data_IF_282424851004
#
_entry.id   IF_282424851004
#
_cell.length_a   1.000
_cell.length_b   1.000
_cell.length_c   1.000
_cell.angle_alpha   90.00
_cell.angle_beta   90.00
_cell.angle_gamma   90.00
#
_symmetry.space_group_name_H-M   'P 1'
#
loop_
_entity.id
_entity.type
_entity.pdbx_description
1 polymer ?
#
# COMPACT_ATOMS: atom_id res chain seq x y z
N UNK A 1 2.60 16.45 -3.59
CA UNK A 1 2.88 14.82 -2.75
C UNK A 1 3.34 13.89 -3.99
N UNK A 2 4.56 12.91 -3.38
CA UNK A 2 5.37 12.50 -4.25
C UNK A 2 4.36 11.13 -4.98
N UNK A 3 4.73 10.50 -5.93
CA UNK A 3 4.11 9.68 -6.51
C UNK A 3 4.65 8.66 -5.14
N UNK A 4 5.46 8.60 -4.61
CA UNK A 4 5.80 7.66 -3.19
C UNK A 4 5.23 7.80 -2.34
N UNK A 5 5.09 8.98 -1.60
CA UNK A 5 4.26 9.13 -0.63
C UNK A 5 2.32 8.49 -0.91
N UNK A 6 2.06 9.06 -2.07
CA UNK A 6 0.28 7.96 -2.61
C UNK A 6 0.78 6.72 -2.70
N UNK A 7 1.71 5.57 -2.97
CA UNK A 7 1.68 4.29 -2.64
C UNK A 7 1.46 3.80 -1.08
N UNK A 8 2.34 4.80 -0.10
CA UNK A 8 2.36 4.28 1.23
C UNK A 8 0.73 4.63 1.47
N UNK A 9 0.51 5.45 1.73
CA UNK A 9 -0.82 6.65 2.13
C UNK A 9 -2.24 5.36 1.52
N UNK A 10 -1.94 4.91 0.06
CA UNK A 10 -2.62 4.35 0.16
C UNK A 10 -2.57 2.95 0.96
N UNK A 11 -2.07 2.04 0.91
CA UNK A 11 -1.28 0.47 1.62
C UNK A 11 -2.39 1.15 3.25
N UNK A 12 -2.11 2.28 3.50
CA UNK A 12 -2.52 2.60 4.95
C UNK A 12 -4.05 2.68 5.03
N UNK A 13 -4.62 3.49 4.01
CA UNK A 13 -5.89 3.48 3.98
C UNK A 13 -6.51 1.87 3.56
N UNK A 14 -5.53 1.46 2.87
CA UNK A 14 -6.67 -0.22 2.44
C UNK A 14 -6.32 -1.78 3.89
N UNK A 15 -5.06 -1.29 4.59
CA UNK A 15 -4.98 -1.68 5.62
C UNK A 15 -6.67 -1.05 6.55
N UNK A 16 -6.48 -0.10 6.38
CA UNK A 16 -8.06 0.83 7.44
C UNK A 16 -9.34 0.40 7.02
N UNK A 17 -9.79 0.75 5.67
CA UNK A 17 -10.27 -0.22 4.96
C UNK A 17 -11.36 -1.58 5.26
N UNK A 18 -9.75 -2.48 5.31
CA UNK A 18 -9.95 -4.14 5.85
C UNK A 18 -10.53 -4.10 7.20
N UNK A 19 -10.25 -3.54 8.22
CA UNK A 19 -9.95 -3.46 9.58
C UNK A 19 -8.58 -4.57 10.03
N UNK A 20 -8.09 -4.65 9.27
CA UNK A 20 -6.61 -5.52 9.14
C UNK A 20 -5.68 -4.91 10.54
N UNK A 21 -5.44 -5.79 11.34
CA UNK A 21 -3.85 -5.27 12.50
C UNK A 21 -2.71 -5.28 11.61
N UNK A 22 -2.31 -4.12 11.33
CA UNK A 22 -0.42 -3.76 10.78
C UNK A 22 0.47 -4.57 11.51
N UNK A 23 0.38 -5.18 12.21
CA UNK A 23 1.07 -6.42 12.57
C UNK A 23 1.05 -7.62 12.00
N UNK A 24 -0.32 -7.97 11.75
CA UNK A 24 -0.54 -9.25 11.28
C UNK A 24 -0.21 -9.38 9.26
N UNK A 25 -0.26 -8.13 9.12
CA UNK A 25 -0.15 -7.96 7.47
C UNK A 25 1.23 -8.02 7.16
N UNK A 26 2.19 -7.42 8.09
CA UNK A 26 3.29 -7.39 8.14
C UNK A 26 4.27 -9.10 8.40
N UNK A 27 3.88 -9.76 9.69
CA UNK A 27 3.84 -11.20 9.30
C UNK A 27 3.28 -12.34 8.24
N UNK A 28 1.81 -11.70 7.59
CA UNK A 28 1.93 -12.17 6.14
C UNK A 28 3.00 -12.49 5.22
N UNK A 29 3.16 -10.75 4.98
CA UNK A 29 4.03 -10.41 3.89
C UNK A 29 5.52 -10.64 4.01
N UNK A 30 5.56 -11.36 5.46
CA UNK A 30 7.36 -11.98 5.59
C UNK A 30 8.07 -10.54 5.90
N UNK A 31 7.31 -10.01 6.48
CA UNK A 31 8.37 -8.52 7.46
C UNK A 31 8.12 -9.16 9.31
N UNK A 32 9.10 -8.35 10.01
CA UNK A 32 9.00 -8.00 11.08
C UNK A 32 8.01 -6.72 11.48
N UNK A 33 7.02 -6.57 12.37
CA UNK A 33 6.13 -5.36 12.86
C UNK A 33 6.66 -3.97 12.44
N UNK A 34 7.93 -3.91 13.28
CA UNK A 34 9.12 -2.86 13.38
C UNK A 34 9.49 -2.36 12.12
N UNK A 35 10.33 -3.46 11.24
CA UNK A 35 10.19 -3.14 9.61
C UNK A 35 9.00 -2.54 9.06
N UNK A 36 8.08 -3.31 8.30
CA UNK A 36 7.00 -2.54 8.03
C UNK A 36 5.95 -1.60 8.14
N UNK A 37 6.20 -1.57 9.87
CA UNK A 37 5.81 0.32 10.29
C UNK A 37 7.08 1.50 10.16
N UNK A 38 8.43 0.40 9.76
CA UNK A 38 9.48 2.16 9.62
C UNK A 38 9.19 2.16 8.16
N UNK A 39 8.87 1.19 7.42
CA UNK A 39 8.39 1.38 5.47
C UNK A 39 7.39 2.63 5.47
N UNK A 40 6.36 2.00 6.26
CA UNK A 40 5.07 2.89 6.06
C UNK A 40 5.03 4.44 6.46
N UNK A 41 6.06 4.49 7.64
CA UNK A 41 5.90 6.04 8.19
C UNK A 41 7.54 6.57 7.63
N UNK A 42 8.23 6.17 6.24
CA UNK A 42 9.43 6.68 5.85
C UNK A 42 10.51 6.78 6.54
N UNK A 43 10.24 5.59 7.58
CA UNK A 43 11.97 5.58 8.07
C UNK A 43 12.80 4.28 7.35
N UNK A 44 12.17 3.61 6.59
CA UNK A 44 13.23 2.61 6.20
C UNK A 44 12.49 2.75 4.49
N UNK A 45 13.20 2.53 3.59
CA UNK A 45 13.00 2.33 2.21
C UNK A 45 11.78 1.47 1.66
N UNK A 46 10.57 1.48 1.25
CA UNK A 46 9.58 0.60 0.19
C UNK A 46 10.14 0.37 -1.10
N UNK A 47 10.99 -0.70 -0.92
CA UNK A 47 11.31 -0.95 -2.45
C UNK A 47 10.20 -1.86 -2.85
N UNK A 48 10.14 -1.46 -4.63
CA UNK A 48 9.08 -1.94 -5.50
C UNK A 48 8.76 -3.60 -5.09
N UNK A 49 9.87 -4.90 -4.98
CA UNK A 49 9.70 -5.67 -5.34
C UNK A 49 8.91 -6.15 -3.45
N UNK A 50 8.51 -5.45 -2.37
CA UNK A 50 7.66 -6.00 -1.62
C UNK A 50 6.74 -5.86 -1.98
N UNK A 51 6.68 -4.84 -2.71
CA UNK A 51 4.62 -4.41 -2.97
C UNK A 51 4.20 -5.54 -3.90
N UNK A 52 4.40 -6.82 -4.13
CA UNK A 52 3.45 -7.80 -4.47
C UNK A 52 3.31 -8.71 -3.53
N UNK A 53 3.86 -8.54 -2.36
CA UNK A 53 4.07 -9.74 -1.03
C UNK A 53 3.10 -8.49 -0.05
N UNK A 54 3.27 -7.60 -0.15
CA UNK A 54 2.19 -6.39 0.52
C UNK A 54 0.49 -6.69 0.08
N UNK A 55 0.51 -6.43 -1.01
CA UNK A 55 -0.57 -6.82 -1.76
C UNK A 55 -1.33 -7.84 -1.70
N UNK A 56 -0.65 -9.37 -1.89
CA UNK A 56 -0.71 -10.35 -1.47
C UNK A 56 -1.74 -10.60 -0.10
N UNK A 57 -0.67 -9.63 0.91
CA UNK A 57 -1.13 -10.15 2.22
C UNK A 57 -2.21 -9.29 2.67
N UNK A 58 -2.18 -8.47 1.92
CA UNK A 58 -3.77 -7.31 2.03
C UNK A 58 -5.29 -8.42 1.21
N UNK A 59 -4.62 -9.01 0.46
CA UNK A 59 -5.60 -9.59 -0.17
C UNK A 59 -6.11 -8.87 -1.40
N UNK A 60 -5.41 -7.69 -1.93
CA UNK A 60 -5.83 -6.91 -3.02
C UNK A 60 -4.47 -7.38 -4.61
N UNK A 61 -5.40 -6.60 -5.23
CA UNK A 61 -4.51 -6.60 -6.97
C UNK A 61 -3.39 -5.55 -6.85
N UNK A 62 -2.82 -5.03 -7.40
CA UNK A 62 -1.25 -3.88 -7.99
C UNK A 62 -2.06 -3.02 -8.02
N UNK A 63 -2.82 -3.05 -9.01
CA UNK A 63 -3.59 -1.82 -9.52
C UNK A 63 -4.45 -1.26 -8.50
N UNK A 64 -4.46 -1.75 -7.02
CA UNK A 64 -5.60 -1.20 -5.81
C UNK A 64 -4.25 -0.62 -5.21
N UNK A 65 -3.36 -0.95 -5.19
CA UNK A 65 -2.30 -0.27 -4.50
C UNK A 65 -1.41 1.08 -5.48
N UNK A 66 -1.18 1.18 -6.58
CA UNK A 66 -0.89 1.87 -7.71
C UNK A 66 -2.53 3.15 -7.76
N UNK A 67 -3.17 2.57 -7.30
CA UNK A 67 -4.43 3.54 -7.77
C UNK A 67 -4.87 3.84 -8.99
N UNK A 68 -4.45 3.03 -9.72
CA UNK A 68 -4.52 3.61 -11.18
C UNK A 68 -6.27 3.47 -11.56
N UNK A 69 -7.05 3.10 -10.80
CA UNK A 69 -8.46 3.40 -11.15
C UNK A 69 -9.27 4.65 -10.67
N UNK A 70 -8.38 5.46 -9.96
CA UNK A 70 -9.13 6.96 -9.55
C UNK A 70 -8.36 7.81 -10.50
N UNK A 71 -7.26 7.31 -10.78
CA UNK A 71 -6.73 8.28 -12.24
C UNK A 71 -7.31 8.59 -13.55
N UNK A 72 -8.18 7.08 -13.65
CA UNK A 72 -8.89 7.16 -14.89
C UNK A 72 -10.65 7.57 -14.53
N UNK A 73 -11.02 7.58 -13.60
CA UNK A 73 -12.03 8.38 -12.90
C UNK A 73 -12.08 9.62 -13.32
N UNK A 74 -10.78 10.59 -13.06
CA UNK A 74 -11.06 11.67 -12.87
C UNK A 74 -10.94 12.35 -14.70
N UNK A 75 -10.22 11.90 -15.15
CA UNK A 75 -10.20 11.81 -16.67
C UNK A 75 -11.60 11.51 -17.42
N UNK A 76 -12.22 10.49 -17.52
CA UNK A 76 -13.82 10.30 -17.96
C UNK A 76 -14.66 11.67 -17.29
N UNK A 77 -14.58 12.31 -16.12
CA UNK A 77 -15.53 13.32 -15.56
C UNK A 77 -14.73 14.93 -16.20
N UNK A 78 -13.61 15.01 -17.15
CA UNK A 78 -12.92 15.72 -17.69
C UNK A 78 -13.23 15.97 -19.04
N UNK A 79 -14.01 15.12 -19.51
CA UNK A 79 -14.86 14.95 -20.75
C UNK A 79 -15.68 15.19 -21.13
#
# INVERSE_FOLDING_TARGET
MSTYDCIINNIKRIIEEKGMKQVAIAERAGFTASEFSNMLNGRKLLRAEYIPKIASALGVDLNKIFNIYEEYKREDKAS
#
